data_IF_638480335269
#
_entry.id   IF_638480335269
#
_cell.length_a   1.000
_cell.length_b   1.000
_cell.length_c   1.000
_cell.angle_alpha   90.00
_cell.angle_beta   90.00
_cell.angle_gamma   90.00
#
_symmetry.space_group_name_H-M   'P 1'
#
loop_
_entity.id
_entity.type
_entity.pdbx_description
1 polymer ?
#
# COMPACT_ATOMS: atom_id res chain seq x y z
N UNK A 1 -20.88 -23.63 24.39
CA UNK A 1 -21.62 -23.82 22.73
C UNK A 1 -20.98 -24.02 21.53
N UNK A 2 -20.49 -24.89 20.94
CA UNK A 2 -19.50 -25.33 20.13
C UNK A 2 -20.11 -24.57 19.17
N UNK A 3 -19.07 -23.91 18.15
CA UNK A 3 -19.64 -22.71 16.87
C UNK A 3 -18.92 -24.09 16.24
N UNK A 4 -19.89 -24.44 14.69
CA UNK A 4 -19.49 -25.22 13.74
C UNK A 4 -18.41 -24.85 12.76
N UNK A 5 -17.46 -25.57 12.46
CA UNK A 5 -16.15 -25.40 11.77
C UNK A 5 -17.21 -25.99 10.14
N UNK A 6 -17.21 -25.23 9.79
CA UNK A 6 -17.40 -25.19 7.86
C UNK A 6 -16.02 -25.05 7.20
N UNK A 7 -15.29 -26.35 7.25
CA UNK A 7 -14.28 -26.81 6.51
C UNK A 7 -15.26 -27.59 5.06
N UNK A 8 -15.47 -26.56 3.94
CA UNK A 8 -15.38 -27.49 2.87
C UNK A 8 -14.53 -26.32 2.10
N UNK A 9 -13.49 -26.17 1.71
CA UNK A 9 -12.54 -25.32 0.58
C UNK A 9 -12.61 -26.71 -0.34
N UNK A 10 -13.42 -26.21 -1.39
CA UNK A 10 -13.15 -26.70 -2.42
C UNK A 10 -11.94 -25.99 -3.38
N UNK A 11 -11.16 -26.21 -3.48
CA UNK A 11 -10.18 -25.70 -4.18
C UNK A 11 -10.43 -27.06 -5.52
N UNK A 12 -10.45 -26.15 -6.75
CA UNK A 12 -10.52 -26.65 -8.09
C UNK A 12 -9.71 -25.56 -8.97
N UNK A 13 -8.46 -26.05 -8.79
CA UNK A 13 -7.46 -24.88 -9.45
C UNK A 13 -7.49 -24.91 -11.19
N UNK A 14 -8.55 -24.71 -11.63
CA UNK A 14 -8.10 -24.13 -13.35
C UNK A 14 -8.94 -22.80 -13.57
N UNK A 15 -10.00 -22.53 -12.30
CA UNK A 15 -10.03 -21.11 -12.64
C UNK A 15 -9.10 -19.69 -12.51
N UNK A 16 -8.78 -19.03 -13.22
CA UNK A 16 -7.92 -17.82 -12.88
C UNK A 16 -8.42 -17.37 -11.92
N UNK A 17 -7.84 -17.12 -10.64
CA UNK A 17 -8.48 -16.78 -9.17
C UNK A 17 -9.43 -15.87 -9.54
N UNK A 18 -10.28 -15.81 -8.60
CA UNK A 18 -11.32 -14.78 -7.81
C UNK A 18 -10.58 -13.84 -7.52
N UNK A 19 -10.59 -12.36 -8.39
CA UNK A 19 -10.05 -11.13 -7.92
C UNK A 19 -9.66 -11.26 -6.14
N UNK A 20 -7.98 -11.30 -6.05
CA UNK A 20 -8.08 -11.21 -4.63
C UNK A 20 -8.20 -9.88 -3.97
N UNK A 21 -9.43 -10.19 -3.04
CA UNK A 21 -9.51 -8.77 -2.25
C UNK A 21 -7.97 -8.46 -1.38
N UNK A 22 -7.02 -7.29 -2.29
CA UNK A 22 -5.49 -7.51 -1.58
C UNK A 22 -5.87 -6.10 -0.85
N UNK A 23 -4.97 -5.49 -0.44
CA UNK A 23 -4.90 -4.07 0.18
C UNK A 23 -6.05 -3.13 -0.05
N UNK A 24 -5.99 -2.70 -0.88
CA UNK A 24 -7.56 -2.22 -1.49
C UNK A 24 -8.66 -3.22 -1.58
N UNK A 25 -10.04 -2.95 -1.32
CA UNK A 25 -11.16 -3.60 -1.68
C UNK A 25 -11.87 -2.73 -3.02
N UNK A 26 -12.74 -3.56 -3.47
CA UNK A 26 -14.03 -2.91 -4.95
C UNK A 26 -14.72 -1.98 -4.24
N UNK A 27 -14.81 -1.79 -2.84
CA UNK A 27 -15.68 -1.06 -1.91
C UNK A 27 -15.65 0.66 -2.47
N UNK A 28 -14.16 0.91 -2.04
CA UNK A 28 -13.29 1.98 -2.41
C UNK A 28 -12.89 2.74 -3.77
N UNK A 29 -13.76 1.66 -4.64
CA UNK A 29 -13.46 2.39 -5.98
C UNK A 29 -14.63 3.24 -6.42
N UNK A 30 -14.21 4.53 -7.05
CA UNK A 30 -15.30 5.15 -7.30
C UNK A 30 -16.82 4.69 -8.34
N UNK A 31 -16.55 3.78 -9.06
CA UNK A 31 -16.98 3.08 -9.88
C UNK A 31 -17.39 1.28 -9.37
N UNK A 32 -17.39 1.55 -8.29
CA UNK A 32 -17.80 0.04 -7.03
C UNK A 32 -18.81 -0.47 -7.78
N UNK A 33 -19.91 0.02 -7.65
CA UNK A 33 -21.54 -0.33 -8.38
C UNK A 33 -21.25 -1.11 -9.75
N UNK A 34 -20.79 -0.44 -10.45
CA UNK A 34 -20.97 -1.04 -11.78
C UNK A 34 -19.73 -2.43 -12.04
N UNK A 35 -18.83 -2.25 -11.53
CA UNK A 35 -17.95 -3.09 -11.49
C UNK A 35 -18.07 -4.12 -10.47
N UNK A 36 -19.06 -4.45 -9.63
CA UNK A 36 -19.07 -5.06 -8.64
C UNK A 36 -20.57 -5.73 -9.11
N UNK A 37 -21.29 -5.02 -10.02
CA UNK A 37 -22.56 -6.38 -10.70
C UNK A 37 -21.83 -6.45 -11.86
N UNK A 38 -20.87 -6.29 -12.65
CA UNK A 38 -20.47 -7.06 -13.53
C UNK A 38 -19.44 -9.08 -12.79
N UNK A 39 -19.01 -8.05 -11.61
CA UNK A 39 -18.28 -9.53 -11.70
C UNK A 39 -19.07 -10.52 -10.72
N UNK A 40 -19.92 -10.04 -10.38
CA UNK A 40 -20.77 -10.72 -9.29
C UNK A 40 -21.86 -11.91 -10.46
N UNK A 41 -21.69 -11.97 -11.93
CA UNK A 41 -22.93 -12.75 -12.82
C UNK A 41 -21.61 -13.92 -12.72
N UNK A 42 -23.06 -15.06 -12.61
CA UNK A 42 -22.55 -16.21 -12.63
C UNK A 42 -21.67 -16.16 -14.47
N UNK A 43 -20.54 -17.31 -14.57
CA UNK A 43 -19.87 -17.43 -15.31
C UNK A 43 -20.04 -19.13 -15.20
N UNK A 44 -20.18 -19.58 -17.21
CA UNK A 44 -20.14 -20.83 -17.67
C UNK A 44 -18.55 -20.61 -17.67
N UNK A 45 -18.07 -22.57 -17.66
CA UNK A 45 -16.76 -22.97 -17.73
C UNK A 45 -16.10 -22.56 -19.13
N UNK A 46 -14.93 -21.66 -19.37
CA UNK A 46 -14.78 -21.39 -20.75
C UNK A 46 -13.41 -20.89 -20.61
N UNK A 47 -12.64 -21.49 -21.99
CA UNK A 47 -11.20 -21.97 -22.16
C UNK A 47 -10.66 -20.39 -22.54
N UNK A 48 -10.08 -19.76 -22.33
CA UNK A 48 -9.78 -18.07 -22.85
C UNK A 48 -8.29 -18.46 -23.42
N UNK A 49 -8.01 -18.02 -24.73
CA UNK A 49 -7.24 -17.95 -26.01
C UNK A 49 -5.88 -17.69 -24.80
N UNK A 50 -4.78 -18.54 -25.35
CA UNK A 50 -3.81 -18.62 -24.49
C UNK A 50 -2.77 -17.84 -24.23
N UNK A 51 -2.59 -16.79 -25.23
CA UNK A 51 -2.13 -15.39 -25.18
C UNK A 51 -2.84 -14.55 -23.93
N UNK A 52 -3.84 -14.51 -23.99
CA UNK A 52 -5.07 -13.86 -22.87
C UNK A 52 -4.73 -14.05 -21.48
N UNK A 53 -4.52 -15.96 -21.87
CA UNK A 53 -4.70 -16.57 -20.14
C UNK A 53 -3.16 -15.90 -19.42
N UNK A 54 -1.98 -15.91 -20.58
CA UNK A 54 -0.87 -15.56 -20.09
C UNK A 54 -0.62 -14.58 -19.70
N UNK A 55 -0.77 -13.68 -20.56
CA UNK A 55 -1.33 -12.12 -19.34
C UNK A 55 -2.28 -11.89 -18.49
N UNK A 56 -3.24 -12.70 -18.18
CA UNK A 56 -3.67 -12.62 -17.09
C UNK A 56 -3.39 -12.78 -15.93
N UNK A 57 -2.63 -14.12 -16.33
CA UNK A 57 -1.68 -14.89 -14.73
C UNK A 57 -0.36 -13.86 -14.30
N UNK A 58 0.25 -13.26 -15.69
CA UNK A 58 0.86 -11.93 -15.38
C UNK A 58 0.52 -11.25 -14.17
N UNK A 59 -0.38 -10.11 -14.64
CA UNK A 59 -1.55 -8.97 -14.06
C UNK A 59 -1.38 -10.02 -12.41
N UNK A 60 -2.12 -10.77 -12.73
CA UNK A 60 -2.06 -11.50 -11.15
C UNK A 60 -1.10 -11.61 -10.31
N UNK A 61 -0.22 -12.53 -10.68
CA UNK A 61 1.08 -12.46 -10.48
C UNK A 61 1.80 -11.06 -9.83
N UNK A 62 1.66 -9.90 -10.90
CA UNK A 62 2.06 -8.75 -10.08
C UNK A 62 1.27 -8.05 -9.15
N UNK A 63 -0.16 -8.00 -9.20
CA UNK A 63 -0.96 -7.81 -8.39
C UNK A 63 -0.47 -8.06 -6.65
N UNK A 64 -0.14 -9.28 -6.82
CA UNK A 64 0.32 -9.76 -5.63
C UNK A 64 1.45 -9.51 -5.27
N UNK A 65 2.56 -9.18 -5.93
CA UNK A 65 3.86 -8.64 -5.42
C UNK A 65 3.58 -7.12 -4.80
N UNK A 66 3.06 -6.41 -6.21
CA UNK A 66 2.45 -5.10 -5.47
C UNK A 66 1.77 -4.85 -4.10
N UNK A 67 0.98 -5.71 -3.65
CA UNK A 67 0.10 -5.54 -2.89
C UNK A 67 1.06 -5.63 -1.34
N UNK A 68 2.05 -6.63 -1.73
CA UNK A 68 2.44 -7.59 -0.26
C UNK A 68 3.71 -6.45 -0.49
N UNK A 69 4.29 -5.61 -1.08
CA UNK A 69 4.99 -4.47 -1.31
C UNK A 69 4.24 -3.26 -0.60
N UNK A 70 3.05 -3.07 -1.04
CA UNK A 70 2.67 -1.59 -0.51
C UNK A 70 2.11 -1.78 0.80
N UNK A 71 1.93 -3.23 1.21
CA UNK A 71 1.31 -3.70 2.46
C UNK A 71 2.43 -3.32 3.52
N UNK A 72 3.86 -3.45 3.46
CA UNK A 72 4.67 -3.44 3.68
C UNK A 72 5.51 -2.18 4.34
N UNK A 73 5.41 -1.27 3.19
CA UNK A 73 5.97 0.04 3.01
C UNK A 73 4.58 0.63 3.96
N UNK A 74 3.45 0.04 3.63
CA UNK A 74 2.55 1.39 5.29
C UNK A 74 3.04 0.98 6.27
N UNK A 75 3.34 -0.71 6.36
CA UNK A 75 3.28 -1.07 7.45
C UNK A 75 4.72 -0.36 8.25
N UNK A 76 5.70 0.29 7.55
CA UNK A 76 7.48 1.11 7.83
C UNK A 76 6.49 2.29 8.54
N UNK A 77 5.53 2.91 7.95
CA UNK A 77 5.42 3.99 8.42
C UNK A 77 4.95 4.47 9.89
N UNK A 78 4.35 3.20 10.17
CA UNK A 78 3.48 3.36 11.39
C UNK A 78 4.51 2.60 12.64
N UNK A 79 4.30 2.67 13.35
CA UNK A 79 4.97 2.03 15.00
C UNK A 79 3.43 0.92 14.73
N UNK A 80 2.65 0.97 14.89
CA UNK A 80 0.92 -0.18 15.31
C UNK A 80 0.95 -0.41 13.80
N UNK A 81 1.17 -1.85 13.34
CA UNK A 81 0.75 -2.30 12.47
C UNK A 81 -1.07 -2.08 12.36
N UNK A 82 -1.58 -1.80 12.77
CA UNK A 82 -3.21 -1.62 12.89
C UNK A 82 -3.40 -0.36 12.20
N UNK A 83 -2.61 0.32 12.45
CA UNK A 83 -3.22 1.67 11.62
C UNK A 83 -2.61 1.84 10.32
N UNK A 84 -1.95 0.85 9.57
CA UNK A 84 -1.03 1.48 8.61
C UNK A 84 -1.97 1.05 7.56
N UNK A 85 -3.32 0.39 7.72
CA UNK A 85 -4.32 0.21 6.83
C UNK A 85 -5.44 1.68 6.41
N UNK A 86 -5.69 2.42 7.56
CA UNK A 86 -6.01 3.80 7.66
C UNK A 86 -5.39 4.77 7.20
N UNK A 87 -4.28 4.53 7.23
CA UNK A 87 -2.96 5.62 6.29
C UNK A 87 -3.52 6.35 5.12
N UNK A 88 -4.23 5.55 4.43
CA UNK A 88 -4.65 5.70 3.06
C UNK A 88 -5.79 6.83 3.25
N UNK A 89 -6.65 6.51 3.96
CA UNK A 89 -7.76 7.46 4.14
C UNK A 89 -7.48 9.04 5.05
N UNK A 90 -6.73 8.86 6.09
CA UNK A 90 -6.19 9.74 6.99
C UNK A 90 -4.94 9.46 7.37
N UNK A 91 -3.96 10.20 7.09
CA UNK A 91 -2.18 10.60 7.73
C UNK A 91 -2.85 11.04 8.86
N UNK A 92 -2.87 9.42 9.90
CA UNK A 92 -2.47 9.72 11.42
C UNK A 92 -0.89 9.14 11.71
N UNK A 93 0.01 9.80 12.01
CA UNK A 93 1.22 9.54 12.77
C UNK A 93 1.19 9.47 14.26
N UNK A 94 1.61 8.60 14.38
CA UNK A 94 1.76 7.92 16.09
C UNK A 94 2.42 9.70 16.90
N UNK A 95 1.55 9.99 17.45
CA UNK A 95 1.90 11.39 17.99
C UNK A 95 2.99 11.24 19.67
N UNK A 96 4.32 10.09 19.24
CA UNK A 96 4.63 9.70 20.40
C UNK A 96 5.80 10.77 21.04
N UNK A 97 6.82 11.54 20.08
CA UNK A 97 7.32 12.42 20.82
C UNK A 97 6.37 13.84 20.90
N UNK A 98 5.32 14.37 20.52
CA UNK A 98 4.52 15.18 21.20
C UNK A 98 4.19 14.80 22.51
N UNK A 99 3.67 13.23 23.07
CA UNK A 99 3.41 12.99 24.24
C UNK A 99 4.25 12.65 24.97
N UNK A 100 5.90 12.67 24.57
CA UNK A 100 6.96 12.73 25.25
C UNK A 100 7.49 13.87 25.55
N UNK A 101 7.06 15.21 24.62
CA UNK A 101 7.47 16.21 25.29
C UNK A 101 6.56 17.27 26.46
N UNK A 102 4.99 16.40 26.14
CA UNK A 102 4.47 17.04 26.96
C UNK A 102 4.49 16.14 28.69
N UNK A 103 4.59 14.90 28.34
CA UNK A 103 4.93 14.29 29.57
C UNK A 103 6.34 15.07 30.56
N UNK A 104 7.14 15.51 30.18
CA UNK A 104 8.31 16.12 30.33
C UNK A 104 8.04 17.40 30.65
N UNK A 105 6.88 18.36 30.26
CA UNK A 105 6.42 19.76 30.64
C UNK A 105 5.85 19.31 31.74
N UNK A 106 4.95 18.13 31.77
CA UNK A 106 3.90 18.04 33.07
C UNK A 106 5.36 17.75 34.32
N UNK A 107 6.16 16.82 33.64
CA UNK A 107 6.91 16.51 34.86
C UNK A 107 7.88 17.75 35.66
N UNK A 108 8.37 19.25 34.56
CA UNK A 108 9.06 19.99 35.14
C UNK A 108 8.32 20.79 36.02
N UNK A 109 7.09 20.89 35.62
CA UNK A 109 5.46 21.39 36.73
C UNK A 109 5.82 21.25 37.49
N UNK A 110 5.59 19.74 38.18
CA UNK A 110 5.76 19.47 39.24
C UNK A 110 7.19 19.31 40.28
N UNK A 111 8.01 19.33 39.90
CA UNK A 111 9.85 19.65 39.98
C UNK A 111 9.45 21.17 40.64
N UNK A 112 8.86 21.97 39.76
CA UNK A 112 9.43 23.15 40.07
C UNK A 112 8.59 23.89 41.38
N UNK A 113 7.20 22.93 41.25
CA UNK A 113 6.33 23.29 42.74
C UNK A 113 6.93 22.45 44.04
N UNK A 114 7.76 21.91 44.09
CA UNK A 114 8.74 21.06 45.44
C UNK A 114 9.28 22.07 46.28
N UNK A 115 9.81 21.80 47.46
CA UNK A 115 9.94 22.88 48.14
C UNK A 115 11.89 22.71 48.10
N UNK A 116 12.53 21.57 47.34
CA UNK A 116 13.68 21.92 47.44
C UNK A 116 13.83 22.05 45.79
N UNK A 117 14.24 23.46 45.69
CA UNK A 117 14.93 24.37 44.38
C UNK A 117 16.23 24.16 44.27
N UNK A 118 16.76 22.69 44.07
CA UNK A 118 17.53 22.32 43.88
C UNK A 118 17.85 22.84 42.30
N UNK A 119 19.11 23.53 41.81
CA UNK A 119 19.00 24.09 40.72
C UNK A 119 18.85 22.62 39.37
N UNK A 120 17.47 22.30 38.43
CA UNK A 120 17.73 21.34 37.45
C UNK A 120 17.95 21.67 36.33
N UNK A 121 18.93 21.81 35.35
CA UNK A 121 18.81 22.01 33.77
C UNK A 121 17.03 21.99 33.44
N UNK A 122 16.65 23.01 32.41
CA UNK A 122 15.52 23.73 31.88
C UNK A 122 15.69 22.04 31.12
N UNK A 123 14.48 21.35 31.21
CA UNK A 123 13.70 20.47 30.50
C UNK A 123 13.53 20.88 28.94
N UNK A 124 13.08 22.83 28.80
CA UNK A 124 12.92 23.46 27.68
C UNK A 124 13.22 22.93 26.24
N UNK A 125 14.57 22.73 26.13
CA UNK A 125 15.40 22.26 24.94
C UNK A 125 15.03 21.07 24.19
N UNK A 126 14.85 19.94 25.60
CA UNK A 126 14.61 18.52 24.93
C UNK A 126 13.04 18.32 24.51
N UNK A 127 12.39 19.30 25.20
CA UNK A 127 10.83 19.73 24.73
C UNK A 127 10.70 19.97 23.30
N UNK A 128 10.93 21.04 23.43
CA UNK A 128 11.38 21.52 21.72
C UNK A 128 11.79 20.51 20.40
N UNK A 129 13.20 19.85 20.73
CA UNK A 129 13.84 18.80 19.81
C UNK A 129 12.48 17.79 20.12
N UNK A 130 11.93 17.35 20.97
CA UNK A 130 10.72 16.20 20.42
C UNK A 130 9.48 16.58 19.66
N UNK A 131 9.20 18.22 19.81
CA UNK A 131 8.44 18.79 19.10
C UNK A 131 8.80 18.92 17.79
N UNK A 132 9.93 19.15 17.51
CA UNK A 132 10.68 19.16 15.94
C UNK A 132 10.49 17.91 15.12
N UNK A 133 11.04 17.01 16.06
CA UNK A 133 10.69 15.36 15.61
C UNK A 133 9.52 14.92 15.31
N UNK A 134 8.95 15.30 15.98
CA UNK A 134 7.31 15.34 15.70
C UNK A 134 7.32 15.32 13.96
N UNK A 135 7.15 16.65 13.96
CA UNK A 135 6.83 17.37 13.02
C UNK A 135 7.78 16.95 11.90
N UNK A 136 8.67 16.88 12.05
CA UNK A 136 9.90 16.32 10.74
C UNK A 136 8.91 14.35 10.17
N UNK A 137 8.70 13.57 11.38
CA UNK A 137 8.25 12.82 11.17
C UNK A 137 6.63 12.52 10.79
N UNK A 138 6.33 13.55 11.27
CA UNK A 138 4.58 14.27 10.49
C UNK A 138 4.70 14.30 8.89
N UNK A 139 5.92 15.44 8.67
CA UNK A 139 6.27 15.59 6.95
C UNK A 139 6.58 14.26 6.66
N UNK A 140 7.70 13.33 6.78
CA UNK A 140 8.11 12.40 6.26
C UNK A 140 7.07 11.34 5.86
N UNK A 141 6.24 11.07 6.89
CA UNK A 141 5.17 10.33 6.49
C UNK A 141 4.16 10.30 5.23
N UNK A 142 3.90 11.83 5.26
CA UNK A 142 2.64 12.06 4.43
C UNK A 142 4.09 12.95 2.72
N UNK A 143 5.21 12.29 2.75
CA UNK A 143 5.93 12.44 1.56
C UNK A 143 6.41 11.49 1.13
N UNK A 144 6.08 9.90 1.76
CA UNK A 144 6.66 9.08 1.44
C UNK A 144 4.94 8.80 0.99
N UNK A 145 3.96 8.72 1.36
CA UNK A 145 2.71 7.96 0.96
C UNK A 145 2.54 8.73 -0.14
N UNK A 146 2.62 10.19 -0.24
CA UNK A 146 2.84 10.82 -1.55
C UNK A 146 3.57 9.56 -2.84
N UNK A 147 4.88 9.54 -2.72
CA UNK A 147 5.35 9.02 -3.09
C UNK A 147 4.76 7.49 -3.71
N UNK A 148 4.10 6.87 -2.89
CA UNK A 148 3.23 5.59 -3.15
C UNK A 148 2.35 5.95 -4.51
N UNK A 149 1.46 6.75 -4.46
CA UNK A 149 0.43 7.16 -4.90
C UNK A 149 0.42 6.06 -6.38
N UNK A 150 1.64 6.45 -7.26
CA UNK A 150 1.77 5.38 -8.29
C UNK A 150 1.19 3.84 -8.08
N UNK A 151 1.83 2.82 -6.62
CA UNK A 151 0.94 1.77 -6.57
C UNK A 151 0.15 1.89 -6.10
N UNK A 152 -0.22 2.37 -5.31
CA UNK A 152 -1.88 2.69 -4.75
C UNK A 152 -2.84 2.98 -5.63
N UNK A 153 -2.51 3.72 -6.86
CA UNK A 153 -3.30 3.92 -8.10
C UNK A 153 -3.48 2.21 -8.45
N UNK A 154 -2.22 2.23 -8.85
CA UNK A 154 -2.35 0.41 -9.77
C UNK A 154 -3.03 -0.59 -8.75
N UNK A 155 -2.94 -0.50 -7.28
CA UNK A 155 -4.21 -1.74 -6.61
C UNK A 155 -5.16 -0.87 -6.37
N UNK A 156 -5.49 -0.01 -5.98
CA UNK A 156 -7.14 0.19 -5.80
C UNK A 156 -7.97 1.13 -6.84
N UNK A 157 -7.07 0.97 -8.28
CA UNK A 157 -7.92 1.47 -9.49
C UNK A 157 -7.64 0.85 -11.03
N UNK A 158 -6.44 0.59 -11.20
CA UNK A 158 -6.34 0.12 -12.35
C UNK A 158 -6.12 -1.24 -12.58
N UNK A 159 -6.18 -2.18 -11.02
CA UNK A 159 -6.34 -3.65 -11.25
C UNK A 159 -7.69 -3.89 -11.14
N UNK A 160 -8.91 -3.04 -10.79
CA UNK A 160 -9.70 -3.53 -11.15
C UNK A 160 -10.93 -3.44 -12.05
N UNK A 161 -10.46 -2.46 -12.81
CA UNK A 161 -10.60 -1.94 -14.18
C UNK A 161 -10.02 -3.18 -15.00
N UNK A 162 -9.05 -3.55 -14.67
CA UNK A 162 -8.56 -4.72 -15.58
C UNK A 162 -9.50 -6.25 -15.33
N UNK A 163 -9.85 -6.15 -13.94
CA UNK A 163 -10.83 -7.03 -13.11
C UNK A 163 -12.09 -7.29 -14.41
N UNK A 164 -12.39 -6.28 -14.37
CA UNK A 164 -13.63 -5.62 -14.86
C UNK A 164 -13.73 -6.16 -16.72
N UNK A 165 -12.58 -5.36 -17.70
CA UNK A 165 -12.33 -5.59 -18.77
C UNK A 165 -12.31 -7.36 -18.75
N UNK A 166 -11.43 -8.01 -17.87
CA UNK A 166 -11.56 -9.30 -17.68
C UNK A 166 -12.73 -10.54 -17.85
N UNK A 167 -13.67 -9.87 -16.55
CA UNK A 167 -15.46 -9.92 -17.21
C UNK A 167 -15.74 -10.00 -18.10
N UNK A 168 -15.83 -8.94 -18.56
CA UNK A 168 -16.45 -8.46 -19.69
C UNK A 168 -16.06 -9.17 -20.89
N UNK A 169 -14.61 -9.70 -21.27
CA UNK A 169 -14.36 -9.90 -22.27
C UNK A 169 -14.71 -12.29 -22.13
N UNK A 170 -14.66 -12.46 -20.79
CA UNK A 170 -15.73 -13.83 -20.26
C UNK A 170 -17.06 -13.65 -21.04
N UNK A 171 -17.77 -12.99 -20.71
CA UNK A 171 -19.41 -12.75 -21.18
C UNK A 171 -19.42 -12.71 -22.44
N UNK A 172 -18.28 -12.21 -23.70
CA UNK A 172 -18.04 -11.93 -24.86
C UNK A 172 -17.62 -13.18 -25.19
N UNK A 173 -16.82 -14.37 -24.46
CA UNK A 173 -16.89 -15.56 -25.14
C UNK A 173 -18.36 -16.43 -25.04
N UNK A 174 -19.17 -16.02 -23.66
CA UNK A 174 -20.10 -16.97 -23.67
C UNK A 174 -21.15 -16.70 -24.65
N UNK A 175 -21.67 -15.17 -24.43
CA UNK A 175 -22.43 -14.97 -26.01
C UNK A 175 -22.17 -15.37 -26.89
N UNK A 176 -20.77 -15.38 -27.83
CA UNK A 176 -20.50 -16.06 -28.55
C UNK A 176 -20.65 -17.67 -28.88
N UNK A 177 -20.75 -18.44 -28.08
CA UNK A 177 -20.87 -19.85 -27.83
C UNK A 177 -21.96 -19.76 -27.64
N UNK A 178 -23.03 -18.85 -27.35
CA UNK A 178 -25.07 -19.18 -27.24
C UNK A 178 -25.18 -18.87 -28.82
N UNK A 179 -24.43 -18.24 -29.43
CA UNK A 179 -24.78 -17.74 -30.85
C UNK A 179 -24.42 -18.83 -31.80
N UNK A 180 -23.28 -19.36 -31.45
CA UNK A 180 -22.64 -20.72 -31.91
C UNK A 180 -24.11 -21.58 -32.23
N UNK A 181 -24.29 -22.04 -30.73
CA UNK A 181 -25.41 -22.72 -30.43
C UNK A 181 -26.76 -22.78 -31.15
N UNK A 182 -26.80 -21.61 -31.39
CA UNK A 182 -28.27 -21.13 -31.96
C UNK A 182 -28.18 -21.00 -33.47
N UNK A 183 -27.00 -20.71 -34.26
CA UNK A 183 -26.72 -20.64 -36.08
C UNK A 183 -26.60 -21.89 -35.96
N UNK A 184 -26.07 -23.07 -35.33
CA UNK A 184 -25.77 -24.99 -35.64
C UNK A 184 -27.52 -25.41 -35.56
N UNK A 185 -28.35 -24.88 -34.87
CA UNK A 185 -29.61 -25.36 -34.67
C UNK A 185 -30.57 -24.47 -35.71
N UNK A 186 -30.85 -23.60 -36.21
CA UNK A 186 -31.80 -22.45 -36.74
C UNK A 186 -31.02 -22.66 -38.68
N UNK A 187 -29.90 -22.15 -38.45
CA UNK A 187 -28.87 -22.20 -39.70
C UNK A 187 -30.05 -21.35 -40.99
N UNK A 188 -30.35 -19.87 -39.87
CA UNK A 188 -30.92 -18.91 -40.88
C UNK A 188 -29.74 -18.32 -40.87
N UNK A 189 -30.15 -17.02 -42.03
CA UNK A 189 -28.91 -15.75 -41.97
C UNK A 189 -28.83 -14.88 -41.23
N UNK A 190 -30.04 -14.93 -40.22
CA UNK A 190 -30.16 -14.08 -38.84
C UNK A 190 -29.25 -15.03 -38.07
N UNK A 191 -29.26 -16.06 -37.76
CA UNK A 191 -28.23 -16.40 -36.30
C UNK A 191 -26.91 -16.58 -37.06
N UNK A 192 -26.60 -16.04 -38.56
CA UNK A 192 -25.00 -16.27 -39.16
C UNK A 192 -25.12 -14.73 -38.62
N UNK A 193 -25.87 -13.82 -38.89
CA UNK A 193 -25.63 -12.33 -38.98
C UNK A 193 -25.25 -12.52 -37.29
N UNK A 194 -25.98 -12.86 -36.12
CA UNK A 194 -25.93 -12.89 -34.98
C UNK A 194 -24.48 -13.40 -34.24
N UNK A 195 -24.26 -14.79 -34.68
CA UNK A 195 -22.58 -15.45 -34.89
C UNK A 195 -21.54 -14.01 -35.18
N UNK A 196 -21.67 -13.71 -36.38
CA UNK A 196 -20.71 -12.81 -36.59
C UNK A 196 -20.66 -11.39 -35.86
N UNK A 197 -21.83 -11.13 -35.71
CA UNK A 197 -22.19 -10.09 -34.22
C UNK A 197 -21.40 -10.35 -32.63
N UNK A 198 -21.63 -11.60 -32.64
CA UNK A 198 -21.08 -12.02 -30.99
C UNK A 198 -19.42 -12.37 -31.79
N UNK A 199 -19.07 -12.49 -32.53
CA UNK A 199 -17.21 -13.13 -32.56
C UNK A 199 -16.46 -11.47 -32.58
N UNK A 200 -17.27 -10.53 -33.46
CA UNK A 200 -16.60 -9.01 -33.34
C UNK A 200 -16.61 -8.41 -32.41
N UNK A 201 -17.92 -8.80 -31.29
CA UNK A 201 -17.66 -8.28 -30.04
C UNK A 201 -17.03 -8.99 -29.08
N UNK A 202 -16.50 -10.58 -29.65
CA UNK A 202 -15.88 -11.17 -28.72
C UNK A 202 -14.07 -10.27 -29.08
N UNK A 203 -14.13 -10.27 -30.26
CA UNK A 203 -12.57 -9.87 -30.64
C UNK A 203 -12.16 -8.44 -30.16
N UNK A 204 -12.95 -7.70 -30.22
CA UNK A 204 -13.27 -5.90 -29.33
C UNK A 204 -12.62 -5.96 -28.26
N UNK A 205 -13.50 -7.32 -27.26
CA UNK A 205 -13.25 -7.37 -25.91
C UNK A 205 -11.88 -7.97 -25.54
N UNK A 206 -11.23 -8.98 -26.48
CA UNK A 206 -10.07 -9.51 -26.23
C UNK A 206 -8.80 -8.28 -26.47
N UNK A 207 -9.19 -7.36 -27.88
CA UNK A 207 -8.52 -6.41 -27.85
C UNK A 207 -8.21 -5.39 -26.70
N UNK A 208 -9.55 -4.83 -26.64
CA UNK A 208 -9.45 -4.02 -25.21
C UNK A 208 -8.92 -4.59 -23.70
N UNK A 209 -9.17 -5.68 -24.01
CA UNK A 209 -8.28 -6.07 -22.85
C UNK A 209 -6.50 -6.27 -22.52
N UNK A 210 -6.37 -6.63 -23.82
CA UNK A 210 -4.55 -7.09 -23.86
C UNK A 210 -4.17 -5.83 -24.21
N UNK A 211 -4.81 -4.78 -24.32
CA UNK A 211 -4.53 -3.15 -24.98
C UNK A 211 -4.36 -2.32 -23.62
N UNK A 212 -5.23 -2.51 -22.82
CA UNK A 212 -5.38 -2.13 -21.34
C UNK A 212 -4.49 -2.95 -20.19
N UNK A 213 -4.19 -4.21 -19.84
CA UNK A 213 -2.69 -4.71 -19.61
C UNK A 213 -1.54 -4.31 -20.39
N UNK A 214 -1.27 -4.20 -21.16
CA UNK A 214 0.06 -3.46 -21.72
C UNK A 214 0.62 -1.96 -21.88
N UNK A 215 -0.78 -1.21 -21.99
CA UNK A 215 -0.19 -0.13 -21.98
C UNK A 215 -0.44 0.75 -20.29
N UNK A 216 -1.74 0.10 -19.53
CA UNK A 216 -2.09 0.19 -18.27
C UNK A 216 -1.33 0.00 -16.97
N UNK A 217 -1.09 -1.37 -16.97
CA UNK A 217 0.03 -1.80 -16.18
C UNK A 217 1.11 -2.24 -16.45
N UNK A 218 1.57 -2.71 -17.43
CA UNK A 218 3.00 -2.89 -18.02
C UNK A 218 3.88 -2.14 -18.30
N UNK A 219 3.71 -1.00 -19.31
CA UNK A 219 4.24 0.26 -19.55
C UNK A 219 4.63 0.96 -18.30
N UNK A 220 3.58 1.20 -16.98
CA UNK A 220 3.65 1.45 -16.27
C UNK A 220 4.81 0.76 -15.06
N UNK A 221 5.35 0.07 -15.12
CA UNK A 221 6.18 -0.76 -13.83
C UNK A 221 7.39 0.26 -13.41
N UNK A 222 8.00 0.84 -14.93
CA UNK A 222 8.80 1.50 -14.53
C UNK A 222 8.86 2.68 -13.68
N UNK A 223 7.05 3.01 -13.57
CA UNK A 223 7.12 4.34 -12.44
C UNK A 223 6.40 3.95 -11.41
N UNK A 224 6.07 2.75 -11.12
CA UNK A 224 5.63 1.15 -9.90
C UNK A 224 6.94 1.23 -9.44
N UNK A 225 8.35 1.14 -9.87
CA UNK A 225 9.76 0.97 -9.45
C UNK A 225 10.28 1.81 -8.96
N UNK A 226 9.74 3.40 -10.05
CA UNK A 226 10.47 4.65 -9.43
C UNK A 226 9.95 5.55 -8.14
N UNK A 227 8.61 4.67 -7.61
CA UNK A 227 7.77 5.17 -6.41
C UNK A 227 8.45 4.86 -5.24
N UNK A 228 9.33 3.14 -5.45
CA UNK A 228 9.52 2.97 -4.52
C UNK A 228 10.96 3.02 -3.91
N UNK A 229 11.53 3.60 -4.63
CA UNK A 229 13.28 4.22 -5.02
C UNK A 229 12.59 5.80 -4.24
N UNK A 230 11.78 6.76 -4.67
CA UNK A 230 11.55 7.60 -4.03
C UNK A 230 11.28 7.56 -2.36
N UNK A 231 10.65 6.57 -2.22
CA UNK A 231 10.10 5.84 -1.21
C UNK A 231 11.40 5.73 -0.23
N UNK A 232 12.05 4.93 -0.51
CA UNK A 232 13.55 4.92 -0.07
C UNK A 232 14.68 5.76 0.35
N UNK A 233 14.58 7.02 -0.83
CA UNK A 233 15.39 8.27 -0.83
C UNK A 233 15.12 9.09 0.07
N UNK A 234 13.78 8.92 0.32
CA UNK A 234 12.97 10.31 1.35
C UNK A 234 13.31 9.24 3.27
N UNK A 235 13.20 8.37 3.27
CA UNK A 235 13.84 7.56 4.19
C UNK A 235 15.51 7.55 5.09
N UNK A 236 16.23 8.31 3.65
CA UNK A 236 17.41 8.58 4.21
C UNK A 236 17.32 9.85 4.33
N UNK A 237 17.09 10.82 3.74
CA UNK A 237 16.29 12.44 3.88
C UNK A 237 16.17 12.40 5.21
N UNK A 238 15.28 11.78 6.34
CA UNK A 238 14.37 11.53 7.20
C UNK A 238 15.30 11.54 8.55
N UNK A 239 16.24 10.14 8.13
CA UNK A 239 17.21 10.16 9.00
C UNK A 239 18.73 10.69 9.32
N UNK A 240 18.71 11.75 8.05
CA UNK A 240 19.43 13.21 8.24
C UNK A 240 19.30 13.95 8.98
N UNK A 241 17.56 14.16 8.70
CA UNK A 241 17.31 15.52 8.98
C UNK A 241 16.94 14.87 10.46
N UNK A 242 16.51 13.86 11.61
CA UNK A 242 16.19 14.16 12.65
C UNK A 242 17.95 13.75 13.34
N UNK A 243 18.99 13.54 12.79
CA UNK A 243 20.24 13.28 13.08
C UNK A 243 20.85 15.30 13.39
N UNK A 244 20.10 16.17 12.63
CA UNK A 244 20.91 17.28 12.95
C UNK A 244 19.67 17.94 13.84
N UNK A 245 18.57 17.55 14.18
CA UNK A 245 17.71 18.18 14.90
C UNK A 245 18.17 17.79 16.24
N UNK A 246 18.84 16.48 16.58
CA UNK A 246 19.46 16.17 17.92
C UNK A 246 20.52 16.77 18.15
N UNK A 247 20.71 17.70 19.32
CA UNK A 247 22.24 18.44 19.23
C UNK A 247 23.36 16.80 19.84
N UNK A 248 23.83 16.42 19.24
CA UNK A 248 25.04 15.46 19.86
C UNK A 248 25.90 16.44 20.67
N UNK A 249 25.80 16.06 21.97
CA UNK A 249 26.32 16.39 23.24
C UNK A 249 28.22 15.33 22.68
N UNK A 250 28.87 15.91 21.83
CA UNK A 250 30.05 15.51 21.76
C UNK A 250 30.56 16.28 22.74
N UNK A 251 31.12 15.18 24.32
CA UNK A 251 31.29 15.22 25.21
C UNK A 251 33.11 15.56 25.13
N UNK A 252 33.60 16.75 25.52
CA UNK A 252 35.37 16.89 25.36
C UNK A 252 35.75 15.32 26.06
N UNK A 253 36.56 14.97 25.33
CA UNK A 253 37.53 13.92 26.54
C UNK A 253 38.11 14.62 27.52
N UNK A 254 37.28 14.13 28.32
CA UNK A 254 38.36 14.93 29.56
C UNK A 254 39.46 13.35 29.62
N UNK A 255 40.23 14.51 29.48
CA UNK A 255 42.02 14.04 29.65
C UNK A 255 42.56 14.76 29.07
N UNK A 256 43.43 15.37 29.94
CA UNK A 256 44.29 15.41 31.08
C UNK A 256 43.83 16.60 31.90
N UNK A 257 43.36 17.21 33.21
CA UNK A 257 44.48 18.06 34.14
C UNK A 257 45.33 16.99 35.17
N UNK A 258 46.22 17.59 34.47
CA UNK A 258 47.83 17.38 35.26
C UNK A 258 47.70 18.19 36.15
N UNK A 259 47.03 18.41 37.57
CA UNK A 259 47.26 18.85 38.49
C UNK A 259 48.26 18.19 39.51
N UNK A 260 49.03 19.40 39.46
CA UNK A 260 50.36 19.02 40.50
C UNK A 260 50.09 18.36 42.21
N UNK A 261 51.14 17.86 42.08
CA UNK A 261 51.42 16.69 43.79
C UNK A 261 52.21 17.53 43.93
N UNK A 262 52.37 19.09 44.16
CA UNK A 262 53.12 19.72 45.68
C UNK A 262 52.39 18.94 46.95
N UNK A 263 53.10 18.10 47.60
CA UNK A 263 52.26 17.44 48.71
C UNK A 263 53.85 16.80 49.21
N UNK A 264 54.85 17.77 50.18
CA UNK A 264 55.94 17.01 51.08
C UNK A 264 56.01 18.56 51.89
N UNK A 265 55.20 18.60 52.88
CA UNK A 265 55.33 19.17 54.20
C UNK A 265 55.75 18.28 55.11
N UNK A 266 56.06 18.60 56.65
CA UNK A 266 57.01 18.87 56.96
C UNK A 266 57.72 17.63 58.37
N UNK A 267 59.11 17.97 58.27
CA UNK A 267 59.60 17.29 59.85
C UNK A 267 60.96 16.89 59.11
#
# INVERSE_FOLDING_TARGET
MAAKESTKSTKSSEDGAAPQAGFYGLADHPNHGIISSILKRKNRKFKMADDVRKMCKQVEAYKTCADRLHQALMTMLVEFPEYARDLVFVVKTDPNYRYAALYLRTFESILNKGRDRTTYESLEPVMKTLQSLDLEHERRVRKQLDNLKPLMKFIGEDYWEYARLRKVYWEAMESYDDALTQQHKERTDLAEQATANAQTWRNDCRQKLMDFIKTCIFDRQGKHAECVLKFRDEAVFYHRSMSELIPFTEKPEKGESKSAERGKTPK
#
